data_IF_183285986860
#
_entry.id   IF_183285986860
#
_cell.length_a   1.000
_cell.length_b   1.000
_cell.length_c   1.000
_cell.angle_alpha   90.00
_cell.angle_beta   90.00
_cell.angle_gamma   90.00
#
_symmetry.space_group_name_H-M   'P 1'
#
loop_
_entity.id
_entity.type
_entity.pdbx_description
1 polymer ?
#
# COMPACT_ATOMS: atom_id res chain seq x y z
N UNK A 1 12.32 -7.43 24.98
CA UNK A 1 13.11 -7.33 24.17
C UNK A 1 13.83 -8.70 23.73
N UNK A 2 14.26 -8.81 22.79
CA UNK A 2 14.88 -9.91 22.14
C UNK A 2 16.16 -10.26 22.01
N UNK A 3 16.90 -11.05 22.14
CA UNK A 3 18.73 -10.64 21.89
C UNK A 3 19.09 -10.75 20.67
N UNK A 4 19.67 -10.02 20.28
CA UNK A 4 20.41 -9.61 18.65
C UNK A 4 21.05 -11.41 18.42
N UNK A 5 20.44 -11.24 17.08
CA UNK A 5 20.73 -12.38 16.12
C UNK A 5 20.97 -12.01 14.86
N UNK A 6 21.69 -12.81 13.85
CA UNK A 6 22.06 -12.30 12.36
C UNK A 6 20.76 -12.39 11.85
N UNK A 7 20.01 -11.56 10.90
CA UNK A 7 18.88 -10.93 10.65
C UNK A 7 18.57 -12.52 9.89
N UNK A 8 18.81 -13.25 9.27
CA UNK A 8 18.58 -14.77 8.38
C UNK A 8 18.86 -15.68 9.18
N UNK A 9 19.14 -16.17 10.50
CA UNK A 9 20.15 -17.08 11.37
C UNK A 9 19.49 -18.50 11.01
N UNK A 10 18.27 -18.38 10.91
CA UNK A 10 17.26 -19.36 10.93
C UNK A 10 17.89 -20.21 9.25
N UNK A 11 17.37 -19.32 8.09
CA UNK A 11 17.88 -19.24 6.71
C UNK A 11 18.40 -20.15 6.17
N UNK A 12 19.76 -19.63 7.09
CA UNK A 12 21.54 -19.80 6.57
C UNK A 12 21.50 -21.31 7.39
N UNK A 13 20.89 -21.23 8.35
CA UNK A 13 21.82 -22.74 9.68
C UNK A 13 20.77 -24.02 8.99
N UNK A 14 19.39 -23.73 8.51
CA UNK A 14 18.63 -24.38 7.48
C UNK A 14 19.43 -25.14 6.46
N UNK A 15 19.95 -23.95 5.59
CA UNK A 15 21.06 -24.49 4.20
C UNK A 15 21.88 -24.97 5.02
N UNK A 16 22.58 -24.42 5.84
CA UNK A 16 24.00 -25.31 6.18
C UNK A 16 23.90 -27.16 6.91
N UNK A 17 22.95 -27.05 7.55
CA UNK A 17 22.61 -28.14 8.26
C UNK A 17 21.92 -29.13 7.07
N UNK A 18 21.58 -28.72 6.38
CA UNK A 18 21.56 -29.90 5.34
C UNK A 18 22.29 -30.17 4.16
N UNK A 19 22.93 -28.85 3.75
CA UNK A 19 24.13 -29.44 2.13
C UNK A 19 25.04 -29.79 3.08
N UNK A 20 25.80 -29.41 4.51
CA UNK A 20 26.81 -29.76 4.66
C UNK A 20 27.37 -29.66 6.50
N UNK A 21 26.63 -30.74 6.78
CA UNK A 21 26.02 -31.25 7.86
C UNK A 21 27.63 -31.80 8.16
N UNK A 22 28.33 -32.59 7.30
CA UNK A 22 29.82 -32.91 7.88
C UNK A 22 31.00 -31.93 8.06
N UNK A 23 30.55 -30.67 7.84
CA UNK A 23 31.61 -29.73 8.36
C UNK A 23 31.28 -29.29 9.40
N UNK A 24 29.98 -29.26 10.34
CA UNK A 24 29.83 -29.03 11.73
C UNK A 24 30.15 -29.72 12.60
N UNK A 25 30.50 -29.38 13.53
CA UNK A 25 31.00 -30.44 14.58
C UNK A 25 29.72 -30.36 15.37
N UNK A 26 29.36 -31.48 16.15
CA UNK A 26 28.06 -31.74 16.42
C UNK A 26 26.78 -31.24 16.04
N UNK A 27 26.76 -31.27 14.59
CA UNK A 27 25.14 -30.37 13.97
C UNK A 27 23.72 -31.51 14.31
N UNK A 28 23.89 -32.02 15.25
CA UNK A 28 22.22 -32.94 15.95
C UNK A 28 22.69 -32.10 17.18
N UNK A 29 23.33 -31.33 17.65
CA UNK A 29 22.48 -30.83 18.78
C UNK A 29 22.90 -29.51 18.12
N UNK A 30 23.77 -28.99 17.54
CA UNK A 30 23.52 -27.61 16.72
C UNK A 30 21.96 -27.47 16.63
N UNK A 31 21.51 -28.31 15.50
CA UNK A 31 19.74 -28.19 15.40
C UNK A 31 18.80 -28.77 16.36
N UNK A 32 18.93 -29.50 17.29
CA UNK A 32 18.45 -29.15 18.55
C UNK A 32 18.37 -28.16 19.11
N UNK A 33 19.37 -27.43 19.45
CA UNK A 33 19.34 -26.03 20.17
C UNK A 33 18.93 -25.01 19.34
N UNK A 34 18.69 -25.14 17.99
CA UNK A 34 18.04 -24.30 17.39
C UNK A 34 16.47 -24.08 17.15
N UNK A 35 16.15 -25.20 17.48
CA UNK A 35 14.73 -25.47 17.17
C UNK A 35 14.31 -25.29 18.77
N UNK A 36 15.03 -25.35 19.90
CA UNK A 36 14.32 -24.90 21.21
C UNK A 36 14.38 -23.23 20.81
N UNK A 37 15.86 -22.69 20.73
CA UNK A 37 15.72 -21.14 20.54
C UNK A 37 14.19 -20.53 19.39
N UNK A 38 14.48 -21.31 18.55
CA UNK A 38 13.18 -20.76 17.64
C UNK A 38 11.76 -20.70 18.67
N UNK A 39 11.75 -22.12 18.81
CA UNK A 39 10.23 -22.39 20.03
C UNK A 39 10.19 -21.24 20.95
N UNK A 40 11.28 -20.80 21.81
CA UNK A 40 11.17 -19.84 22.74
C UNK A 40 11.13 -18.77 22.59
N UNK A 41 11.81 -18.31 21.17
CA UNK A 41 11.91 -16.91 20.31
C UNK A 41 10.45 -16.76 19.94
N UNK A 42 9.36 -17.87 19.39
CA UNK A 42 7.80 -17.54 18.40
C UNK A 42 7.43 -17.79 19.54
N UNK A 43 7.22 -18.23 20.91
CA UNK A 43 6.22 -17.82 21.87
C UNK A 43 6.29 -16.79 22.41
N UNK A 44 7.51 -16.20 23.05
CA UNK A 44 7.62 -14.50 23.09
C UNK A 44 7.07 -13.58 22.14
N UNK A 45 7.23 -13.49 20.74
CA UNK A 45 6.76 -13.18 19.74
C UNK A 45 5.17 -12.84 19.72
N UNK A 46 4.63 -14.40 19.80
CA UNK A 46 3.02 -14.33 20.01
C UNK A 46 2.44 -13.96 21.58
N UNK A 47 3.45 -13.76 22.32
CA UNK A 47 3.05 -12.75 23.68
C UNK A 47 2.93 -10.96 22.94
N UNK A 48 4.01 -11.02 22.86
CA UNK A 48 4.46 -9.66 21.62
C UNK A 48 3.05 -9.11 20.85
N UNK A 49 2.42 -9.88 20.34
CA UNK A 49 1.48 -10.30 19.53
C UNK A 49 0.07 -9.79 20.20
N UNK A 50 0.21 -10.79 21.56
CA UNK A 50 -1.47 -10.20 22.62
C UNK A 50 -1.44 -9.05 22.58
N UNK A 51 -0.06 -8.43 22.84
CA UNK A 51 -0.31 -7.27 23.13
C UNK A 51 -0.79 -5.62 21.87
N UNK A 52 -1.18 -6.34 20.73
CA UNK A 52 -1.84 -5.67 19.59
C UNK A 52 -3.00 -4.61 20.36
N UNK A 53 -2.40 -3.80 20.08
CA UNK A 53 -2.95 -2.01 20.16
C UNK A 53 -3.45 -1.40 19.01
N UNK A 54 -4.02 -0.35 19.23
CA UNK A 54 -4.64 0.69 17.77
C UNK A 54 -3.25 1.31 17.18
N UNK A 55 -2.40 1.38 17.75
CA UNK A 55 -1.08 2.69 17.55
C UNK A 55 -0.01 2.26 16.67
N UNK A 56 1.12 0.78 17.93
CA UNK A 56 2.25 0.56 17.01
C UNK A 56 2.79 -0.68 17.87
N UNK A 57 3.19 -1.98 17.18
CA UNK A 57 4.00 -3.03 18.39
C UNK A 57 5.90 -2.75 17.76
N UNK A 58 6.29 -2.28 18.78
CA UNK A 58 7.93 -2.51 18.71
C UNK A 58 8.64 -3.81 18.82
N UNK A 59 9.24 -4.68 17.55
CA UNK A 59 9.80 -5.63 18.14
C UNK A 59 11.26 -5.94 17.56
N UNK A 60 11.94 -5.34 18.43
CA UNK A 60 13.59 -5.10 17.46
C UNK A 60 14.58 -6.57 17.91
N UNK A 61 15.32 -6.71 16.82
CA UNK A 61 15.93 -7.87 17.03
C UNK A 61 15.36 -9.15 16.50
N UNK A 62 13.99 -9.35 15.80
CA UNK A 62 13.55 -10.23 15.20
C UNK A 62 14.14 -11.20 13.61
N UNK A 63 14.40 -11.71 13.94
CA UNK A 63 14.75 -12.29 12.34
C UNK A 63 14.06 -12.48 11.35
N UNK A 64 14.28 -12.63 9.85
CA UNK A 64 13.23 -12.52 8.75
C UNK A 64 12.16 -14.10 8.69
N UNK A 65 12.67 -14.89 9.03
CA UNK A 65 11.82 -16.15 9.06
C UNK A 65 10.51 -15.94 10.02
N UNK A 66 10.87 -15.47 11.46
CA UNK A 66 9.91 -14.93 12.30
C UNK A 66 8.97 -14.20 11.96
N UNK A 67 9.58 -12.69 11.16
CA UNK A 67 8.77 -12.12 10.87
C UNK A 67 7.68 -12.46 9.95
N UNK A 68 8.15 -13.72 8.93
CA UNK A 68 7.21 -13.94 7.76
C UNK A 68 6.60 -14.57 8.65
N UNK A 69 6.32 -15.57 10.11
CA UNK A 69 5.51 -16.28 10.25
C UNK A 69 4.48 -15.39 10.93
N UNK A 70 4.43 -14.32 11.27
CA UNK A 70 3.59 -13.57 12.08
C UNK A 70 2.78 -12.71 11.34
N UNK A 71 3.78 -12.17 10.06
CA UNK A 71 2.76 -11.48 8.96
C UNK A 71 1.52 -11.82 8.56
N UNK A 72 1.34 -12.99 8.31
CA UNK A 72 -0.21 -12.88 7.46
C UNK A 72 -1.48 -12.95 8.62
N UNK A 73 -0.98 -13.43 9.72
CA UNK A 73 -1.90 -13.20 11.10
C UNK A 73 -2.03 -11.60 11.42
N UNK A 74 -0.51 -10.78 11.85
CA UNK A 74 -0.59 -9.23 12.58
C UNK A 74 -1.46 -8.96 11.17
N UNK A 75 -1.12 -9.01 10.05
CA UNK A 75 -1.71 -7.90 8.88
C UNK A 75 -3.28 -8.08 8.80
N UNK A 76 -3.63 -9.05 8.85
CA UNK A 76 -5.43 -9.20 8.81
C UNK A 76 -5.90 -8.80 10.40
N UNK A 77 -5.25 -9.45 11.33
CA UNK A 77 -5.69 -8.78 12.19
C UNK A 77 -5.91 -7.06 12.59
N UNK A 78 -4.56 -6.88 12.48
CA UNK A 78 -4.30 -5.68 12.49
C UNK A 78 -5.18 -4.63 11.49
N UNK A 79 -5.68 -4.46 10.48
CA UNK A 79 -6.55 -4.30 9.36
C UNK A 79 -7.67 -4.14 10.03
N UNK A 80 -8.38 -5.30 10.85
CA UNK A 80 -9.43 -5.63 11.17
C UNK A 80 -9.86 -4.62 12.47
N UNK A 81 -8.74 -4.26 13.30
CA UNK A 81 -8.77 -3.45 14.37
C UNK A 81 -8.85 -2.35 13.80
N UNK A 82 -8.72 -1.56 12.89
CA UNK A 82 -8.41 -0.21 12.40
C UNK A 82 -9.43 -0.17 11.70
N UNK A 83 -10.79 -1.09 11.32
CA UNK A 83 -11.63 -0.80 10.51
C UNK A 83 -12.71 -0.19 11.39
N UNK A 84 -12.79 -1.21 12.95
CA UNK A 84 -13.38 -0.71 14.03
C UNK A 84 -13.20 0.52 14.80
N UNK A 85 -11.79 1.01 14.01
CA UNK A 85 -11.44 2.08 14.69
C UNK A 85 -12.90 3.45 14.65
N UNK A 86 -13.86 4.28 15.46
CA UNK A 86 -14.77 4.46 15.09
C UNK A 86 -14.26 5.93 15.27
N UNK A 87 -14.21 6.84 13.77
CA UNK A 87 -13.98 7.75 13.14
C UNK A 87 -13.62 8.75 14.10
N UNK A 88 -12.29 9.39 14.53
CA UNK A 88 -12.28 10.19 15.37
C UNK A 88 -13.17 11.29 15.08
N UNK A 89 -14.20 11.54 16.62
CA UNK A 89 -14.95 12.27 16.67
C UNK A 89 -14.43 13.85 15.55
N UNK A 90 -14.64 14.26 14.53
CA UNK A 90 -14.73 15.21 14.20
C UNK A 90 -15.38 16.12 14.43
N UNK A 91 -14.54 16.99 15.84
CA UNK A 91 -15.65 17.77 16.63
C UNK A 91 -15.86 19.07 15.19
N UNK A 92 -17.04 19.44 14.80
CA UNK A 92 -17.62 20.50 14.04
C UNK A 92 -16.84 22.14 14.79
N UNK A 93 -16.12 22.71 14.16
CA UNK A 93 -16.80 23.94 14.30
C UNK A 93 -16.29 24.89 12.34
N UNK A 94 -17.00 24.71 12.18
CA UNK A 94 -17.38 25.50 10.97
C UNK A 94 -18.69 26.66 10.56
N UNK A 95 -18.49 27.99 11.23
CA UNK A 95 -19.11 28.47 11.62
C UNK A 95 -20.58 28.77 10.37
N UNK A 96 -22.10 29.00 11.15
CA UNK A 96 -23.28 29.35 10.47
C UNK A 96 -22.48 30.49 9.04
N UNK A 97 -22.52 30.42 8.48
CA UNK A 97 -22.39 31.60 6.36
C UNK A 97 -23.93 31.38 6.23
N UNK A 98 -24.41 32.19 6.95
CA UNK A 98 -25.55 33.01 6.70
C UNK A 98 -25.81 34.00 5.57
N UNK A 99 -25.86 33.21 4.44
CA UNK A 99 -26.10 33.66 2.90
C UNK A 99 -27.41 34.87 2.53
N UNK A 100 -27.05 35.89 3.16
CA UNK A 100 -28.30 36.75 2.75
C UNK A 100 -28.45 37.02 1.16
N UNK A 101 -29.18 36.10 0.56
CA UNK A 101 -29.37 36.63 -0.64
C UNK A 101 -30.30 37.40 -1.18
N UNK A 102 -29.86 38.53 -0.80
CA UNK A 102 -30.37 40.20 -1.19
C UNK A 102 -30.76 40.12 -3.31
N UNK A 103 -32.24 40.29 -3.07
CA UNK A 103 -32.58 40.76 -4.26
C UNK A 103 -32.22 41.75 -5.11
N UNK A 104 -31.42 41.57 -6.01
CA UNK A 104 -30.83 43.10 -6.84
C UNK A 104 -32.41 42.43 -8.44
N UNK A 105 -32.67 43.01 -9.19
CA UNK A 105 -33.53 42.76 -10.21
C UNK A 105 -32.56 44.28 -11.18
N UNK A 106 -32.07 43.51 -11.93
CA UNK A 106 -31.66 44.32 -13.50
C UNK A 106 -32.06 43.68 -14.79
N UNK A 107 -32.53 44.60 -15.55
CA UNK A 107 -32.92 44.21 -16.91
C UNK A 107 -31.92 44.27 -18.00
N UNK A 108 -31.32 43.65 -18.63
CA UNK A 108 -30.21 44.05 -19.78
C UNK A 108 -30.02 42.82 -20.82
N UNK A 109 -30.35 43.12 -21.97
CA UNK A 109 -30.54 42.49 -23.56
C UNK A 109 -29.38 42.36 -23.49
N UNK A 110 -29.02 40.71 -24.12
CA UNK A 110 -27.95 39.96 -25.37
C UNK A 110 -26.38 40.31 -25.50
N UNK A 111 -26.55 39.79 -25.31
CA UNK A 111 -25.12 39.08 -26.48
C UNK A 111 -24.49 37.68 -26.45
N UNK A 112 -24.58 37.05 -28.12
CA UNK A 112 -24.39 35.81 -28.10
C UNK A 112 -22.72 35.39 -28.31
N UNK A 113 -22.38 34.59 -27.39
CA UNK A 113 -20.96 33.46 -28.19
C UNK A 113 -20.45 32.69 -26.97
N UNK A 114 -20.88 31.12 -27.41
CA UNK A 114 -19.56 30.34 -27.37
C UNK A 114 -19.75 29.40 -26.00
N UNK A 115 -20.98 28.50 -26.42
CA UNK A 115 -21.12 27.18 -25.53
C UNK A 115 -20.14 25.87 -25.77
N UNK A 116 -19.79 25.63 -24.13
CA UNK A 116 -18.94 24.63 -24.30
C UNK A 116 -19.06 24.20 -22.83
N UNK A 117 -20.03 23.49 -22.27
CA UNK A 117 -21.30 22.19 -21.74
C UNK A 117 -20.32 21.20 -21.40
N UNK A 118 -19.87 20.49 -20.84
CA UNK A 118 -19.26 19.37 -20.32
C UNK A 118 -20.10 18.93 -19.12
N UNK A 119 -21.26 18.48 -19.72
CA UNK A 119 -22.51 17.58 -18.96
C UNK A 119 -21.77 16.14 -19.46
N UNK A 120 -21.70 15.91 -17.87
CA UNK A 120 -21.14 14.74 -17.33
C UNK A 120 -22.42 13.13 -17.37
N UNK A 121 -22.97 12.62 -18.39
CA UNK A 121 -23.99 11.71 -18.14
C UNK A 121 -23.12 10.33 -18.37
N UNK A 122 -23.20 9.30 -16.86
CA UNK A 122 -23.04 8.25 -16.84
C UNK A 122 -24.16 7.21 -16.91
N UNK A 123 -24.01 6.36 -17.94
CA UNK A 123 -25.19 5.34 -18.10
C UNK A 123 -25.08 3.94 -16.92
N UNK A 124 -25.44 3.72 -16.43
CA UNK A 124 -25.89 2.64 -15.24
C UNK A 124 -24.97 1.64 -15.58
N UNK A 125 -24.67 1.27 -17.29
CA UNK A 125 -23.42 0.26 -17.90
C UNK A 125 -22.46 0.08 -17.62
N UNK A 126 -21.86 1.48 -16.84
CA UNK A 126 -20.57 1.93 -17.09
C UNK A 126 -19.11 1.80 -18.24
N UNK A 127 -20.19 1.96 -19.87
CA UNK A 127 -19.09 2.48 -21.02
C UNK A 127 -19.33 3.76 -21.44
N UNK A 128 -17.95 4.22 -20.70
CA UNK A 128 -17.43 5.81 -21.50
C UNK A 128 -16.98 5.91 -22.50
N UNK A 129 -17.77 6.56 -23.82
CA UNK A 129 -17.57 7.03 -25.11
C UNK A 129 -16.82 8.18 -25.26
N UNK A 130 -15.41 8.04 -25.74
CA UNK A 130 -14.75 9.41 -25.88
C UNK A 130 -14.94 10.00 -27.31
N UNK A 131 -15.83 11.02 -27.93
CA UNK A 131 -15.67 11.83 -29.32
C UNK A 131 -14.72 12.72 -29.01
N UNK A 132 -13.68 12.39 -29.74
CA UNK A 132 -12.25 13.30 -30.27
C UNK A 132 -13.00 14.53 -31.43
N UNK A 133 -13.09 15.29 -31.48
CA UNK A 133 -12.95 16.79 -32.30
C UNK A 133 -11.65 17.30 -32.53
N UNK A 134 -11.18 17.28 -33.36
CA UNK A 134 -10.01 17.72 -34.42
C UNK A 134 -8.90 18.36 -33.29
N UNK A 135 -7.87 17.48 -34.13
CA UNK A 135 -6.23 17.83 -34.15
C UNK A 135 -5.65 18.77 -35.14
N UNK A 136 -5.41 19.80 -34.57
CA UNK A 136 -4.72 21.35 -35.55
C UNK A 136 -3.50 20.66 -36.37
N UNK A 137 -3.83 21.01 -37.89
CA UNK A 137 -3.13 20.43 -38.98
C UNK A 137 -1.95 21.28 -39.41
N UNK A 138 -0.50 21.11 -38.01
CA UNK A 138 0.59 21.55 -38.78
C UNK A 138 1.74 21.27 -38.41
N UNK A 139 2.13 20.03 -37.64
CA UNK A 139 3.11 19.21 -37.61
C UNK A 139 3.57 17.96 -38.43
N UNK A 140 3.00 17.71 -39.62
CA UNK A 140 3.72 16.51 -40.36
C UNK A 140 5.03 16.85 -40.66
N UNK A 141 6.35 16.31 -40.13
CA UNK A 141 7.97 15.72 -40.44
C UNK A 141 7.76 14.91 -41.73
N UNK A 142 8.12 15.34 -43.15
CA UNK A 142 8.60 14.21 -43.92
C UNK A 142 9.35 13.36 -43.79
N UNK A 143 9.23 12.14 -44.11
CA UNK A 143 10.09 10.91 -44.47
C UNK A 143 10.47 10.42 -46.06
N UNK A 144 11.87 10.89 -46.04
CA UNK A 144 12.56 10.65 -47.16
C UNK A 144 12.30 9.40 -47.49
N UNK A 145 12.30 8.65 -48.44
CA UNK A 145 12.76 7.35 -49.03
C UNK A 145 14.19 6.85 -49.20
N UNK A 146 14.25 6.04 -48.30
CA UNK A 146 15.78 5.19 -48.73
C UNK A 146 15.88 4.05 -50.06
N UNK A 147 16.35 4.77 -51.04
CA UNK A 147 16.79 3.95 -52.19
C UNK A 147 17.73 3.42 -52.63
N UNK A 148 18.20 2.39 -53.02
CA UNK A 148 19.70 1.98 -52.86
C UNK A 148 20.38 2.12 -54.28
N UNK A 149 21.53 2.03 -54.16
CA UNK A 149 22.74 1.34 -54.83
C UNK A 149 24.01 1.11 -53.99
N UNK A 150 24.71 0.13 -54.36
CA UNK A 150 25.33 -0.56 -55.39
C UNK A 150 24.71 -1.55 -55.84
#
# INVERSE_FOLDING_TARGET
>A
MFSPLPYHYMEIAQILLENAMDDIPSADATRTLLKDLREARQSKARAGVDALGLTYIQMDNIGLMEINEIRPFFTKAFFEIQKLKPAATGGNNNMDNDYDYGGGSMDGRYSVGGQGNNSFMADFDGKASYSSSTVPESSRFHSTQGSRMN
#
